data_IF_829153837177
#
_entry.id   IF_829153837177
#
_cell.length_a   1.000
_cell.length_b   1.000
_cell.length_c   1.000
_cell.angle_alpha   90.00
_cell.angle_beta   90.00
_cell.angle_gamma   90.00
#
_symmetry.space_group_name_H-M   'P 1'
#
loop_
_entity.id
_entity.type
_entity.pdbx_description
1 polymer ?
#
# COMPACT_ATOMS: atom_id res chain seq x y z
N UNK A 1 3.89 -13.83 -11.28
CA UNK A 1 5.42 -12.71 -10.44
C UNK A 1 4.25 -12.27 -9.29
N UNK A 2 5.41 -11.71 -8.59
CA UNK A 2 4.94 -10.67 -7.06
C UNK A 2 5.27 -9.25 -8.11
N UNK A 3 4.35 -8.79 -7.71
CA UNK A 3 4.09 -7.10 -8.04
C UNK A 3 4.29 -6.31 -6.62
N UNK A 4 5.18 -5.17 -6.85
CA UNK A 4 5.44 -4.50 -5.69
C UNK A 4 4.56 -3.43 -5.69
N UNK A 5 3.77 -3.42 -4.51
CA UNK A 5 2.94 -2.25 -4.65
C UNK A 5 3.99 -0.72 -3.61
N UNK A 6 4.01 0.25 -4.01
CA UNK A 6 4.96 1.25 -3.60
C UNK A 6 4.51 2.38 -3.34
N UNK A 7 4.91 3.35 -2.42
CA UNK A 7 4.65 4.61 -2.10
C UNK A 7 4.79 5.58 -2.95
N UNK A 8 3.97 6.39 -3.31
CA UNK A 8 3.91 7.23 -4.50
C UNK A 8 4.28 8.80 -4.30
N UNK A 9 4.63 8.75 -2.64
CA UNK A 9 5.35 9.86 -1.83
C UNK A 9 5.48 9.62 -0.49
N UNK A 10 6.56 10.16 0.30
CA UNK A 10 7.19 10.66 1.55
C UNK A 10 5.83 10.72 2.10
N UNK A 11 5.75 10.29 3.40
CA UNK A 11 4.67 10.43 4.53
C UNK A 11 4.74 9.58 5.48
N UNK A 12 3.19 8.71 6.24
CA UNK A 12 3.11 8.26 6.95
C UNK A 12 1.53 7.41 6.06
N UNK A 13 2.07 6.31 7.03
CA UNK A 13 0.87 5.06 7.06
C UNK A 13 0.11 5.36 7.97
N UNK A 14 -1.19 6.13 6.99
CA UNK A 14 -2.27 6.37 8.22
C UNK A 14 -3.18 4.87 7.99
N UNK A 15 -3.71 4.54 7.58
CA UNK A 15 -4.51 2.92 7.46
C UNK A 15 -3.97 2.34 6.44
N UNK A 16 -4.35 0.95 6.99
CA UNK A 16 -3.95 -0.57 5.93
C UNK A 16 -5.27 -0.92 5.87
N UNK A 17 -5.68 -1.00 4.82
CA UNK A 17 -7.12 -0.99 4.37
C UNK A 17 -6.92 -3.00 4.16
N UNK A 18 -6.10 -2.90 3.44
CA UNK A 18 -6.08 -4.88 3.13
C UNK A 18 -5.16 -5.76 4.45
N UNK A 19 -5.55 -7.28 3.60
CA UNK A 19 -4.92 -8.40 4.62
C UNK A 19 -4.26 -9.49 3.55
N UNK A 20 -3.27 -9.64 4.61
CA UNK A 20 -2.75 -11.48 4.05
C UNK A 20 -3.59 -11.93 3.43
N UNK A 21 -3.77 -12.82 2.20
CA UNK A 21 -4.34 -13.17 1.41
C UNK A 21 -5.86 -13.10 1.00
N UNK A 22 -6.09 -11.65 1.34
CA UNK A 22 -6.61 -10.63 0.33
C UNK A 22 -6.69 -10.71 -1.36
N UNK A 23 -7.68 -11.09 -1.75
CA UNK A 23 -8.24 -10.96 -3.45
C UNK A 23 -8.40 -9.23 -3.89
N UNK A 24 -7.25 -8.37 -4.51
CA UNK A 24 -7.64 -7.58 -4.99
C UNK A 24 -7.36 -7.39 -6.57
N UNK A 25 -8.38 -6.52 -7.41
CA UNK A 25 -8.36 -5.71 -8.52
C UNK A 25 -7.51 -4.52 -8.61
N UNK A 26 -7.08 -4.15 -9.60
CA UNK A 26 -6.52 -3.03 -10.29
C UNK A 26 -7.48 -1.57 -9.57
N UNK A 27 -7.51 -0.66 -8.77
CA UNK A 27 -8.03 -0.04 -8.11
C UNK A 27 -8.12 0.06 -6.94
N UNK A 28 -8.14 -0.92 -6.60
CA UNK A 28 -8.76 -1.24 -4.83
C UNK A 28 -7.59 -0.68 -3.82
N UNK A 29 -8.26 0.29 -3.01
CA UNK A 29 -7.42 1.09 -2.04
C UNK A 29 -6.53 -0.13 -1.30
N UNK A 30 -5.53 -0.09 -0.55
CA UNK A 30 -4.60 -1.01 -0.11
C UNK A 30 -3.97 -0.46 1.30
N UNK A 31 -3.63 0.83 0.49
CA UNK A 31 -2.87 1.49 2.12
C UNK A 31 -3.15 3.17 2.04
N UNK A 32 -3.56 3.73 2.80
CA UNK A 32 -3.88 5.00 3.01
C UNK A 32 -2.54 5.99 3.58
N UNK A 33 -2.07 6.78 3.09
CA UNK A 33 -0.70 7.59 3.49
C UNK A 33 -1.34 8.82 3.79
N UNK A 34 -0.64 9.43 4.91
CA UNK A 34 -0.83 11.21 5.31
C UNK A 34 0.12 11.60 4.89
N UNK A 35 0.00 12.98 4.00
CA UNK A 35 1.69 13.70 3.99
C UNK A 35 0.99 15.23 4.15
N UNK A 36 1.06 16.14 4.82
CA UNK A 36 0.80 17.40 4.09
C UNK A 36 -0.41 17.91 4.50
N UNK A 37 -1.18 16.51 5.76
CA UNK A 37 -2.53 16.81 6.01
C UNK A 37 -3.14 16.18 5.00
N UNK A 38 -3.10 15.47 4.26
CA UNK A 38 -3.95 15.34 3.19
C UNK A 38 -4.09 13.57 3.32
N UNK A 39 -4.98 12.50 3.04
CA UNK A 39 -5.04 11.90 3.26
C UNK A 39 -4.89 11.17 1.52
N UNK A 40 -3.72 10.15 1.06
CA UNK A 40 -3.24 10.12 -0.22
C UNK A 40 -3.36 8.57 -0.15
N UNK A 41 -4.85 7.75 -1.78
CA UNK A 41 -5.04 6.70 -1.15
C UNK A 41 -3.25 5.71 -2.15
N UNK A 42 -3.21 4.67 -1.69
CA UNK A 42 -2.34 3.60 -2.83
C UNK A 42 -2.93 2.66 -2.51
N UNK A 43 -3.00 2.78 -4.57
CA UNK A 43 -4.22 1.50 -5.39
C UNK A 43 -3.49 0.07 -5.38
N UNK A 44 -4.14 -0.72 -5.62
CA UNK A 44 -3.46 -1.60 -6.29
C UNK A 44 -2.85 -2.17 -7.51
N UNK A 45 -1.85 -1.77 -8.43
CA UNK A 45 -1.31 -1.40 -9.44
C UNK A 45 -1.94 -2.53 -10.46
N UNK A 46 -2.73 -3.78 -9.87
CA UNK A 46 -2.96 -5.07 -10.67
C UNK A 46 -3.68 -5.77 -10.06
N UNK A 47 -4.93 -6.61 -11.06
CA UNK A 47 -4.93 -8.30 -10.19
C UNK A 47 -3.99 -8.68 -9.44
N UNK A 48 -4.30 -9.47 -8.03
CA UNK A 48 -3.46 -10.25 -7.64
C UNK A 48 -3.87 -10.61 -5.78
N UNK A 49 -3.25 -11.47 -5.55
CA UNK A 49 -3.30 -11.51 -3.87
C UNK A 49 -2.51 -10.85 -2.96
N UNK A 50 -2.69 -10.39 -2.10
CA UNK A 50 -1.90 -9.85 -0.86
C UNK A 50 -0.91 -10.68 -0.19
N UNK A 51 0.05 -10.95 -0.89
CA UNK A 51 0.89 -11.96 -0.28
C UNK A 51 1.92 -11.35 1.12
N UNK A 52 2.28 -10.32 1.00
CA UNK A 52 2.68 -9.79 2.01
C UNK A 52 2.58 -7.69 2.48
N UNK A 53 2.47 -7.56 3.67
CA UNK A 53 2.25 -6.61 3.97
C UNK A 53 3.33 -5.90 4.54
N UNK A 54 4.59 -4.81 4.17
CA UNK A 54 5.64 -4.43 4.36
C UNK A 54 5.39 -3.33 5.02
N UNK A 55 4.35 -2.78 5.91
CA UNK A 55 4.85 -1.56 6.83
C UNK A 55 3.51 -1.58 7.39
N UNK A 56 3.56 -0.80 8.53
CA UNK A 56 2.79 -0.77 9.46
C UNK A 56 1.66 0.85 10.08
N UNK A 57 0.66 0.25 10.21
CA UNK A 57 -0.15 2.01 10.91
C UNK A 57 1.10 2.77 11.91
N UNK A 58 1.12 3.83 11.24
CA UNK A 58 2.00 5.17 11.89
C UNK A 58 3.17 4.98 11.50
N UNK A 59 4.00 4.06 10.46
CA UNK A 59 4.76 3.92 10.41
C UNK A 59 5.47 5.45 8.85
N UNK A 60 6.44 6.06 9.19
CA UNK A 60 7.21 6.92 8.21
C UNK A 60 7.57 5.80 7.16
N UNK A 61 7.12 6.75 6.00
CA UNK A 61 7.79 5.99 4.46
C UNK A 61 7.92 6.84 3.71
N UNK A 62 9.00 6.52 2.68
CA UNK A 62 9.42 6.99 1.66
C UNK A 62 9.30 6.77 0.35
N UNK A 63 9.08 7.77 -0.59
CA UNK A 63 8.26 7.01 -2.14
C UNK A 63 9.53 6.35 -2.41
N UNK A 64 8.18 5.24 -3.43
CA UNK A 64 9.47 4.27 -3.39
C UNK A 64 9.21 2.84 -2.79
N UNK A 65 9.00 3.37 -1.36
CA UNK A 65 8.95 1.81 -0.60
C UNK A 65 8.42 1.08 -1.01
N UNK A 66 8.42 -0.05 -0.35
CA UNK A 66 7.59 -1.05 -1.19
C UNK A 66 6.64 -1.20 0.33
N UNK A 67 5.39 -0.80 0.41
CA UNK A 67 4.34 -1.25 1.27
C UNK A 67 3.73 -2.83 0.96
N UNK A 68 3.68 -3.23 0.20
CA UNK A 68 2.83 -4.51 0.12
C UNK A 68 3.37 -5.25 -0.90
N UNK A 69 3.56 -6.99 -1.18
CA UNK A 69 3.22 -7.67 -2.24
C UNK A 69 2.28 -8.01 -2.71
N UNK A 70 2.29 -8.08 -3.80
CA UNK A 70 1.27 -9.14 -4.48
C UNK A 70 1.54 -9.99 -5.15
N UNK A 71 0.85 -11.30 -5.02
CA UNK A 71 1.14 -12.82 -5.22
C UNK A 71 0.23 -13.42 -6.58
#
# INVERSE_FOLDING_TARGET
MATDVKAQITGTVWKIECKVGDVVKEGDILVILESMKMEIPVEAPAYGTVAEIRTAEGAPVQEGAVLAVLG
#
